data_IF_227693690763
#
_entry.id   IF_227693690763
#
_cell.length_a   1.000
_cell.length_b   1.000
_cell.length_c   1.000
_cell.angle_alpha   90.00
_cell.angle_beta   90.00
_cell.angle_gamma   90.00
#
_symmetry.space_group_name_H-M   'P 1'
#
loop_
_entity.id
_entity.type
_entity.pdbx_description
1 polymer ?
#
# COMPACT_ATOMS: atom_id res chain seq x y z
N UNK A 1 -9.76 25.59 -7.84
CA UNK A 1 -8.44 24.98 -8.41
C UNK A 1 -8.59 24.02 -8.80
N UNK A 2 -8.46 23.19 -10.30
CA UNK A 2 -8.44 21.84 -10.56
C UNK A 2 -7.46 20.95 -11.28
N UNK A 3 -7.79 20.25 -10.29
CA UNK A 3 -6.05 19.13 -10.34
C UNK A 3 -6.12 18.22 -11.88
N UNK A 4 -4.36 17.67 -12.32
CA UNK A 4 -4.76 17.16 -13.47
C UNK A 4 -5.33 15.68 -13.25
N UNK A 5 -6.54 15.71 -13.58
CA UNK A 5 -6.80 13.73 -13.89
C UNK A 5 -5.37 12.61 -14.11
N UNK A 6 -4.32 12.74 -14.82
CA UNK A 6 -3.65 12.20 -14.52
C UNK A 6 -2.92 11.95 -13.04
N UNK A 7 -2.48 12.81 -12.15
CA UNK A 7 -2.24 13.11 -11.20
C UNK A 7 -2.97 12.31 -10.10
N UNK A 8 -4.22 12.33 -10.29
CA UNK A 8 -5.79 11.54 -9.24
C UNK A 8 -5.17 10.04 -9.88
N UNK A 9 -5.18 9.95 -11.01
CA UNK A 9 -5.15 8.04 -11.48
C UNK A 9 -3.69 7.76 -11.49
N UNK A 10 -2.55 8.52 -11.00
CA UNK A 10 -1.10 8.08 -10.14
C UNK A 10 -1.57 7.38 -8.86
N UNK A 11 -2.04 8.34 -8.12
CA UNK A 11 -2.45 8.40 -6.31
C UNK A 11 -3.43 7.03 -6.00
N UNK A 12 -4.26 7.36 -6.86
CA UNK A 12 -5.19 5.65 -7.31
C UNK A 12 -4.46 4.60 -7.01
N UNK A 13 -3.44 4.46 -8.13
CA UNK A 13 -2.63 3.44 -8.20
C UNK A 13 -1.30 2.85 -7.08
N UNK A 14 -1.45 4.12 -6.68
CA UNK A 14 -0.41 4.07 -5.77
C UNK A 14 -1.05 3.99 -4.32
N UNK A 15 -1.84 3.96 -3.89
CA UNK A 15 -2.61 3.49 -2.85
C UNK A 15 -3.61 2.37 -3.44
N UNK A 16 -3.48 1.75 -4.50
CA UNK A 16 -3.56 0.53 -5.05
C UNK A 16 -5.35 0.21 -4.84
N UNK A 17 -6.24 1.32 -5.34
CA UNK A 17 -7.68 1.75 -5.04
C UNK A 17 -8.05 2.12 -6.22
N UNK A 18 -9.18 1.31 -6.47
CA UNK A 18 -9.98 1.68 -7.96
C UNK A 18 -11.12 2.85 -7.77
N UNK A 19 -11.24 3.16 -8.82
CA UNK A 19 -12.28 4.36 -9.14
C UNK A 19 -13.33 4.18 -8.15
N UNK A 20 -14.15 3.19 -7.90
CA UNK A 20 -15.30 2.45 -7.40
C UNK A 20 -15.07 2.30 -6.43
N UNK A 21 -13.78 2.29 -5.29
CA UNK A 21 -13.79 1.99 -4.52
C UNK A 21 -13.57 3.89 -3.75
N UNK A 22 -12.81 4.47 -4.24
CA UNK A 22 -12.53 5.82 -4.18
C UNK A 22 -14.15 6.00 -3.89
N UNK A 23 -15.20 6.27 -5.54
CA UNK A 23 -16.07 6.87 -5.67
C UNK A 23 -17.49 6.35 -4.30
N UNK A 24 -17.30 4.88 -3.81
CA UNK A 24 -17.87 4.63 -2.33
C UNK A 24 -17.81 5.58 -1.17
N UNK A 25 -16.20 5.53 -1.19
CA UNK A 25 -15.94 6.31 0.32
C UNK A 25 -15.98 7.73 -0.01
N UNK A 26 -15.90 8.15 -1.10
CA UNK A 26 -16.06 9.70 -1.00
C UNK A 26 -17.56 9.90 -1.41
N UNK A 27 -18.51 9.11 -1.39
CA UNK A 27 -19.92 9.49 -1.77
C UNK A 27 -20.26 10.04 -2.93
N UNK A 28 -19.46 9.81 -4.21
CA UNK A 28 -19.63 10.47 -4.92
C UNK A 28 -20.14 9.23 -6.48
N UNK A 29 -21.26 9.42 -7.10
CA UNK A 29 -21.36 8.71 -7.95
C UNK A 29 -20.50 7.98 -8.89
N UNK A 30 -19.94 6.94 -9.29
CA UNK A 30 -19.05 6.25 -9.72
C UNK A 30 -19.38 6.64 -11.39
N UNK A 31 -20.02 7.02 -11.90
CA UNK A 31 -20.11 8.09 -13.06
C UNK A 31 -19.67 9.17 -13.34
N UNK A 32 -19.58 10.10 -11.79
CA UNK A 32 -19.08 11.01 -11.92
C UNK A 32 -17.85 11.42 -11.52
N UNK A 33 -17.04 10.25 -11.01
CA UNK A 33 -15.67 10.15 -10.61
C UNK A 33 -14.86 9.68 -12.33
N UNK A 34 -15.95 8.54 -12.77
CA UNK A 34 -14.84 8.18 -14.69
C UNK A 34 -15.34 9.16 -15.16
N UNK A 35 -16.33 10.23 -15.36
CA UNK A 35 -16.16 11.26 -16.04
C UNK A 35 -15.43 12.35 -16.01
N UNK A 36 -14.47 12.48 -14.88
CA UNK A 36 -13.18 13.02 -14.51
C UNK A 36 -12.13 12.83 -15.70
N UNK A 37 -11.85 12.25 -16.25
CA UNK A 37 -11.07 12.07 -17.82
C UNK A 37 -11.78 12.20 -19.06
N UNK A 38 -13.30 12.51 -18.64
CA UNK A 38 -13.08 13.10 -20.12
C UNK A 38 -13.05 14.80 -20.24
N UNK A 39 -13.30 14.94 -18.68
CA UNK A 39 -12.98 16.25 -18.38
C UNK A 39 -11.46 17.01 -18.02
N UNK A 40 -10.58 15.76 -18.39
CA UNK A 40 -9.33 16.16 -17.76
C UNK A 40 -8.72 16.42 -16.64
N UNK A 41 -10.34 16.60 -15.76
CA UNK A 41 -9.60 17.80 -14.72
C UNK A 41 -10.36 17.04 -13.25
N UNK A 42 -9.82 17.22 -12.25
CA UNK A 42 -10.40 16.68 -10.78
C UNK A 42 -10.61 17.84 -10.26
N UNK A 43 -11.50 17.95 -9.65
CA UNK A 43 -12.24 18.76 -8.32
C UNK A 43 -10.77 18.72 -7.30
N UNK A 44 -10.75 19.69 -6.59
CA UNK A 44 -9.54 19.85 -5.65
C UNK A 44 -9.64 18.97 -4.59
N UNK A 45 -10.84 19.19 -3.92
CA UNK A 45 -12.02 18.41 -2.74
C UNK A 45 -11.70 16.81 -2.85
N UNK A 46 -11.32 16.11 -4.05
CA UNK A 46 -11.43 14.84 -4.39
C UNK A 46 -10.17 14.64 -4.13
N UNK A 47 -8.83 15.24 -4.16
CA UNK A 47 -7.52 15.13 -3.90
C UNK A 47 -7.68 14.85 -2.18
N UNK A 48 -8.14 16.02 -1.59
CA UNK A 48 -8.13 15.84 -0.30
C UNK A 48 -8.77 14.42 -0.16
N UNK A 49 -9.63 14.02 -0.05
CA UNK A 49 -10.51 12.51 -0.13
C UNK A 49 -9.54 11.38 -0.45
N UNK A 50 -8.67 11.58 -1.53
CA UNK A 50 -7.96 10.43 -1.84
C UNK A 50 -6.55 10.34 -0.79
N UNK A 51 -6.55 11.45 -0.68
CA UNK A 51 -5.24 11.63 0.91
C UNK A 51 -5.86 10.97 1.68
N UNK A 52 -7.32 11.36 2.45
CA UNK A 52 -7.70 10.72 3.63
C UNK A 52 -8.69 9.06 3.29
N UNK A 53 -9.01 8.57 2.16
CA UNK A 53 -9.03 7.29 2.16
C UNK A 53 -8.42 6.31 2.60
N UNK A 54 -8.81 5.48 3.98
CA UNK A 54 -8.22 4.79 4.01
C UNK A 54 -7.35 3.45 2.99
N UNK A 55 -6.07 3.01 3.08
CA UNK A 55 -5.40 2.26 2.14
C UNK A 55 -6.58 1.16 2.93
N UNK A 56 -6.53 -0.46 1.84
CA UNK A 56 -7.13 -1.48 1.93
C UNK A 56 -6.38 -1.84 3.01
N UNK A 57 -7.33 -2.00 4.24
CA UNK A 57 -6.80 -2.54 5.28
C UNK A 57 -6.32 -3.89 5.73
N UNK A 58 -6.57 -4.65 4.67
CA UNK A 58 -6.40 -6.18 5.40
C UNK A 58 -5.90 -6.81 3.64
N UNK A 59 -5.03 -7.75 4.30
CA UNK A 59 -4.48 -9.16 3.20
C UNK A 59 -4.62 -10.64 3.56
N UNK A 60 -4.93 -11.30 2.73
CA UNK A 60 -4.23 -12.76 3.51
C UNK A 60 -2.93 -12.87 2.80
N UNK A 61 -2.59 -14.17 3.37
CA UNK A 61 -1.20 -14.70 3.20
C UNK A 61 -1.40 -15.43 1.55
N UNK A 62 -2.70 -16.03 1.17
CA UNK A 62 -2.69 -16.56 -0.25
C UNK A 62 -2.26 -15.52 -1.30
N UNK A 63 -2.66 -14.27 -0.92
CA UNK A 63 -2.57 -13.25 -2.16
C UNK A 63 -0.95 -13.14 -2.20
N UNK A 64 -0.45 -13.26 -1.45
CA UNK A 64 1.37 -12.78 -1.22
C UNK A 64 1.89 -14.26 -1.63
N UNK A 65 1.23 -14.81 -1.33
CA UNK A 65 1.69 -16.79 -1.92
C UNK A 65 1.70 -16.51 -3.62
N UNK A 66 0.45 -16.06 -3.98
CA UNK A 66 0.43 -16.08 -5.61
C UNK A 66 1.00 -15.45 -6.05
N UNK A 67 1.64 -14.32 -4.91
CA UNK A 67 2.64 -13.07 -5.65
C UNK A 67 3.77 -13.77 -5.42
N UNK A 68 4.01 -14.98 -5.45
CA UNK A 68 5.57 -15.56 -5.20
C UNK A 68 5.97 -15.30 -3.93
N UNK A 69 5.49 -15.15 -3.02
CA UNK A 69 6.11 -15.20 -1.46
C UNK A 69 6.00 -16.75 -0.98
N UNK A 70 7.40 -17.43 -0.45
CA UNK A 70 7.33 -18.54 -0.09
C UNK A 70 6.51 -18.83 1.50
N UNK A 71 6.09 -19.73 1.03
CA UNK A 71 5.01 -20.03 2.26
C UNK A 71 5.91 -20.02 3.75
N UNK A 72 7.09 -20.64 3.41
CA UNK A 72 7.85 -20.57 4.88
C UNK A 72 7.74 -19.54 5.67
N UNK A 73 7.63 -18.13 5.28
CA UNK A 73 7.87 -16.80 5.40
C UNK A 73 6.77 -16.88 6.47
N UNK A 74 5.31 -17.01 5.98
CA UNK A 74 4.07 -17.10 6.79
C UNK A 74 4.11 -17.45 8.02
N UNK A 75 3.63 -17.00 9.51
CA UNK A 75 3.49 -17.24 10.95
C UNK A 75 1.96 -17.71 10.97
N UNK A 76 1.10 -17.94 9.75
CA UNK A 76 -0.33 -18.10 10.23
C UNK A 76 -0.86 -19.30 9.16
N UNK A 77 -1.24 -20.30 10.29
CA UNK A 77 -1.58 -21.65 9.09
C UNK A 77 -2.52 -21.44 8.19
N UNK A 78 -4.00 -20.33 8.90
CA UNK A 78 -4.68 -20.36 7.54
C UNK A 78 -4.16 -18.99 6.77
N UNK A 79 -3.72 -19.39 5.68
CA UNK A 79 -3.93 -18.48 4.63
C UNK A 79 -5.17 -17.63 3.91
N UNK A 80 -6.46 -18.57 4.27
CA UNK A 80 -7.68 -17.30 3.91
C UNK A 80 -7.91 -16.18 4.91
N UNK A 81 -7.70 -16.18 6.28
CA UNK A 81 -7.42 -15.25 7.02
C UNK A 81 -7.30 -14.03 6.39
N UNK A 82 -8.09 -12.70 6.48
CA UNK A 82 -8.01 -11.81 6.18
C UNK A 82 -7.41 -11.27 7.53
N UNK A 83 -6.32 -10.46 7.29
CA UNK A 83 -5.24 -10.05 8.25
C UNK A 83 -5.29 -8.30 8.16
N UNK A 84 -5.35 -7.11 9.30
CA UNK A 84 -4.84 -5.80 8.60
C UNK A 84 -3.51 -5.99 8.03
N UNK A 85 -3.23 -4.94 7.16
CA UNK A 85 -1.93 -5.23 6.30
C UNK A 85 -0.90 -4.29 7.34
N UNK A 86 -1.26 -3.51 7.90
CA UNK A 86 -0.14 -2.82 9.24
C UNK A 86 0.63 -3.97 9.99
N UNK A 87 -0.24 -4.58 10.90
CA UNK A 87 -0.25 -5.78 11.40
C UNK A 87 0.24 -6.96 10.87
N UNK A 88 0.06 -7.01 9.50
CA UNK A 88 0.72 -7.97 8.62
C UNK A 88 2.22 -8.03 8.00
N UNK A 89 2.29 -6.73 7.84
CA UNK A 89 3.99 -6.06 7.18
C UNK A 89 4.39 -6.23 8.47
N UNK A 90 4.04 -5.62 9.81
CA UNK A 90 5.01 -5.46 10.89
C UNK A 90 5.29 -7.36 11.17
N UNK A 91 3.98 -8.10 11.67
CA UNK A 91 4.20 -8.98 12.13
C UNK A 91 5.51 -10.11 11.46
N UNK A 92 5.22 -9.90 9.96
CA UNK A 92 5.95 -10.89 9.04
C UNK A 92 7.44 -10.05 9.10
N UNK A 93 7.79 -8.67 8.60
CA UNK A 93 8.98 -8.46 9.19
C UNK A 93 9.66 -8.81 10.41
N UNK A 94 9.18 -8.77 11.51
CA UNK A 94 9.62 -8.88 12.52
C UNK A 94 9.85 -10.00 12.72
N UNK A 95 9.65 -11.06 11.82
CA UNK A 95 10.29 -13.01 12.16
C UNK A 95 11.43 -12.47 10.69
N UNK A 96 11.08 -12.12 9.77
CA UNK A 96 12.00 -12.34 8.80
C UNK A 96 11.91 -10.92 7.93
N UNK A 97 13.20 -10.42 7.49
CA UNK A 97 12.85 -8.97 7.09
C UNK A 97 14.45 -9.23 6.12
N UNK A 98 14.86 -10.39 5.62
CA UNK A 98 15.65 -9.94 4.40
C UNK A 98 15.41 -9.15 3.48
N UNK A 99 16.97 -9.34 2.28
CA UNK A 99 16.07 -8.30 1.21
C UNK A 99 15.09 -8.69 0.23
N UNK A 100 14.79 -9.91 0.10
CA UNK A 100 13.64 -10.65 -1.08
C UNK A 100 12.50 -10.53 -0.20
N UNK A 101 11.88 -10.36 1.02
CA UNK A 101 10.87 -10.28 1.98
C UNK A 101 10.41 -9.03 1.70
N UNK A 102 11.72 -8.18 2.05
CA UNK A 102 11.59 -6.33 1.80
C UNK A 102 11.02 -6.19 0.41
N UNK A 103 12.04 -6.80 -0.35
CA UNK A 103 11.40 -6.23 -1.59
C UNK A 103 9.76 -6.58 -2.33
N UNK A 104 9.79 -7.60 -1.63
CA UNK A 104 8.39 -8.31 -2.25
C UNK A 104 7.17 -7.89 -1.52
N UNK A 105 7.57 -7.30 -0.39
CA UNK A 105 6.50 -6.48 0.27
C UNK A 105 6.62 -5.30 -0.30
N UNK A 106 7.60 -4.78 -0.89
CA UNK A 106 7.42 -3.08 -1.37
C UNK A 106 6.89 -3.60 -2.98
N UNK A 107 7.20 -4.67 -3.18
CA UNK A 107 6.62 -5.13 -4.59
C UNK A 107 4.91 -4.66 -4.53
N UNK A 108 4.41 -5.89 -3.81
CA UNK A 108 3.04 -6.16 -3.30
C UNK A 108 2.13 -4.74 -2.64
N UNK A 109 2.85 -4.04 -1.81
CA UNK A 109 2.19 -3.33 -0.92
C UNK A 109 2.68 -1.82 -0.90
N UNK A 110 3.75 -1.39 -1.72
CA UNK A 110 4.02 0.07 -2.10
C UNK A 110 5.26 0.26 -1.10
N UNK A 111 5.98 0.82 -1.35
CA UNK A 111 6.78 1.51 -0.76
C UNK A 111 6.18 2.36 0.67
N UNK A 112 5.60 3.21 0.42
CA UNK A 112 4.82 4.48 1.19
C UNK A 112 4.37 3.18 2.21
N UNK A 113 3.55 2.26 2.03
CA UNK A 113 2.50 1.59 2.65
C UNK A 113 3.67 0.66 3.87
N UNK A 114 4.49 0.17 3.56
CA UNK A 114 5.98 -0.37 4.41
C UNK A 114 6.40 0.32 4.97
N UNK A 115 6.98 1.17 4.87
CA UNK A 115 6.95 2.23 5.97
C UNK A 115 6.22 2.78 6.57
N UNK A 116 4.99 3.50 6.34
CA UNK A 116 3.85 3.80 6.66
C UNK A 116 3.62 2.84 8.10
N UNK A 117 3.69 1.61 8.22
CA UNK A 117 3.27 0.69 8.75
C UNK A 117 4.64 0.22 9.84
N UNK A 118 5.83 0.35 9.68
CA UNK A 118 6.79 0.14 10.36
C UNK A 118 6.84 1.23 11.70
N UNK A 119 6.65 2.06 10.52
CA UNK A 119 7.14 3.86 11.54
C UNK A 119 5.42 4.24 12.74
N UNK A 120 4.36 3.10 12.13
CA UNK A 120 3.13 3.51 12.91
C UNK A 120 3.62 2.54 14.45
N UNK A 121 4.12 1.10 14.19
CA UNK A 121 4.26 1.06 15.15
C UNK A 121 5.49 0.43 15.27
N UNK A 122 6.30 1.62 15.61
CA UNK A 122 7.88 1.94 15.86
C UNK A 122 8.27 1.81 17.15
N UNK A 123 7.20 1.81 18.45
CA UNK A 123 7.72 1.43 19.56
C UNK A 123 7.72 -0.18 19.61
N UNK A 124 7.35 -1.09 18.96
CA UNK A 124 7.54 -2.84 18.96
C UNK A 124 8.59 -3.06 17.96
N UNK A 125 9.13 -2.18 17.46
CA UNK A 125 10.21 -2.74 16.40
C UNK A 125 11.32 -2.37 16.89
N UNK A 126 12.70 -3.40 16.41
CA UNK A 126 14.44 -2.61 16.55
C UNK A 126 14.90 -1.43 15.14
N UNK A 127 15.25 -0.72 15.88
CA UNK A 127 16.26 0.16 14.98
C UNK A 127 16.71 -0.31 13.39
N UNK A 128 17.52 -1.75 14.02
CA UNK A 128 18.13 -2.48 12.78
C UNK A 128 17.51 -2.55 12.04
N UNK A 129 16.12 -3.27 12.47
CA UNK A 129 14.94 -3.69 11.47
C UNK A 129 14.43 -2.39 10.18
N UNK A 130 14.08 -1.31 11.31
CA UNK A 130 13.67 -0.05 10.47
C UNK A 130 14.65 0.38 9.27
N UNK A 131 16.29 0.32 9.47
CA UNK A 131 17.66 0.93 9.05
C UNK A 131 17.44 -0.22 7.87
N UNK A 132 17.31 -1.66 7.96
CA UNK A 132 17.75 -2.22 6.87
C UNK A 132 16.41 -1.99 6.34
N UNK A 133 15.18 -1.83 6.44
CA UNK A 133 14.27 -1.58 5.37
C UNK A 133 14.69 -0.11 4.79
N UNK A 134 14.79 0.77 5.64
CA UNK A 134 14.66 1.97 4.77
C UNK A 134 16.28 2.05 3.51
N UNK A 135 17.06 1.66 4.31
CA UNK A 135 18.48 1.45 3.47
C UNK A 135 17.71 0.50 2.40
N UNK A 136 17.70 -0.60 2.37
CA UNK A 136 16.86 -1.21 0.63
C UNK A 136 16.47 -0.62 -0.07
N UNK A 137 14.73 -0.20 0.67
CA UNK A 137 14.02 1.19 -0.40
C UNK A 137 15.09 2.49 -0.80
N UNK A 138 15.84 2.85 0.14
CA UNK A 138 16.83 3.83 -0.93
C UNK A 138 17.92 3.88 -1.70
N UNK A 139 18.12 2.57 -1.25
CA UNK A 139 19.00 1.64 -2.62
C UNK A 139 18.83 1.82 -4.16
N UNK A 140 17.33 0.93 -3.95
CA UNK A 140 16.80 1.01 -5.12
C UNK A 140 16.40 2.33 -6.30
N UNK A 141 16.49 2.98 -5.18
CA UNK A 141 16.25 4.62 -6.26
C UNK A 141 17.51 5.30 -6.54
N UNK A 142 18.60 5.04 -6.31
CA UNK A 142 19.95 5.21 -6.78
C UNK A 142 20.72 4.21 -7.89
N UNK A 143 20.08 3.23 -8.31
CA UNK A 143 20.23 2.44 -9.01
C UNK A 143 19.52 2.65 -10.33
N UNK A 144 18.66 3.60 -10.65
CA UNK A 144 17.87 3.89 -11.97
C UNK A 144 18.05 4.67 -12.12
#
# INVERSE_FOLDING_TARGET
MKIDHTLFESMLNAKNINKKTFAQYAQIPYYTVAGWKKSGKVPAYAMVLLQNIPSPKTVTAKQLIDAGMPRAIFWNNDFTKTVPNDIFIVSTLKRSYNDFVVQKFVEFFGEDTVLAALMKHRDKLSDKLIDSVMNHTNDTLVST
#
